data_IF_056106032189
#
_entry.id   IF_056106032189
#
_cell.length_a   1.000
_cell.length_b   1.000
_cell.length_c   1.000
_cell.angle_alpha   90.00
_cell.angle_beta   90.00
_cell.angle_gamma   90.00
#
_symmetry.space_group_name_H-M   'P 1'
#
loop_
_entity.id
_entity.type
_entity.pdbx_description
1 polymer ?
#
# COMPACT_ATOMS: atom_id res chain seq x y z
N UNK A 1 -22.65 -10.94 -0.42
CA UNK A 1 -21.33 -11.18 -0.34
C UNK A 1 -20.42 -10.91 0.83
N UNK A 2 -19.91 -11.88 1.06
CA UNK A 2 -19.02 -11.68 2.74
C UNK A 2 -18.48 -10.37 2.96
N UNK A 3 -17.68 -10.11 3.98
CA UNK A 3 -16.85 -9.19 4.40
C UNK A 3 -15.31 -9.85 4.10
N UNK A 4 -14.61 -9.19 2.87
CA UNK A 4 -13.19 -10.16 2.72
C UNK A 4 -12.15 -8.44 3.22
N UNK A 5 -11.99 -8.30 3.94
CA UNK A 5 -10.84 -7.52 4.41
C UNK A 5 -9.08 -8.29 4.22
N UNK A 6 -8.83 -8.03 3.07
CA UNK A 6 -7.56 -8.74 2.48
C UNK A 6 -6.14 -8.07 3.45
N UNK A 7 -4.95 -8.51 3.65
CA UNK A 7 -3.87 -7.90 3.67
C UNK A 7 -2.87 -8.55 3.05
N UNK A 8 -1.89 -7.74 2.95
CA UNK A 8 -0.28 -8.20 2.22
C UNK A 8 0.18 -7.82 3.16
N UNK A 9 1.84 -8.39 3.46
CA UNK A 9 2.68 -8.70 4.10
C UNK A 9 4.02 -8.22 3.20
N UNK A 10 4.40 -7.06 3.36
CA UNK A 10 6.07 -7.30 2.52
C UNK A 10 7.12 -7.42 3.44
N UNK A 11 7.62 -8.26 2.88
CA UNK A 11 8.74 -8.97 3.47
C UNK A 11 9.86 -7.82 3.37
N UNK A 12 11.44 -7.80 3.80
CA UNK A 12 12.58 -7.45 3.33
C UNK A 12 13.05 -8.57 2.13
N UNK A 13 12.63 -9.76 2.09
CA UNK A 13 13.43 -10.41 0.89
C UNK A 13 13.25 -10.28 -0.15
N UNK A 14 11.84 -9.16 -0.24
CA UNK A 14 10.55 -9.37 -2.08
C UNK A 14 11.83 -8.44 -2.31
N UNK A 15 11.70 -8.46 -4.02
CA UNK A 15 12.08 -7.77 -5.41
C UNK A 15 11.00 -6.64 -5.40
N UNK A 16 10.98 -5.50 -5.21
CA UNK A 16 10.45 -4.39 -4.72
C UNK A 16 9.57 -4.02 -6.31
N UNK A 17 10.17 -4.41 -7.35
CA UNK A 17 9.15 -3.63 -8.55
C UNK A 17 8.15 -4.89 -8.92
N UNK A 18 8.54 -6.41 -8.76
CA UNK A 18 7.36 -7.61 -8.23
C UNK A 18 6.46 -7.33 -7.37
N UNK A 19 6.55 -7.08 -6.63
CA UNK A 19 5.74 -6.62 -5.30
C UNK A 19 4.92 -5.60 -5.71
N UNK A 20 5.56 -4.58 -6.39
CA UNK A 20 4.26 -3.52 -6.63
C UNK A 20 3.82 -3.96 -7.30
N UNK A 21 4.32 -4.84 -8.59
CA UNK A 21 2.81 -5.26 -9.49
C UNK A 21 1.49 -6.03 -9.34
N UNK A 22 1.81 -6.99 -8.37
CA UNK A 22 1.17 -8.08 -7.71
C UNK A 22 0.37 -6.45 -6.83
N UNK A 23 0.56 -6.08 -5.91
CA UNK A 23 -0.21 -4.95 -4.82
C UNK A 23 -1.05 -4.10 -5.98
N UNK A 24 -0.38 -3.47 -6.73
CA UNK A 24 -1.43 -2.45 -7.48
C UNK A 24 -2.62 -3.74 -8.47
N UNK A 25 -2.20 -4.75 -9.11
CA UNK A 25 -3.26 -5.44 -9.34
C UNK A 25 -4.40 -6.00 -8.49
N UNK A 26 -3.83 -6.30 -7.30
CA UNK A 26 -4.63 -6.98 -6.10
C UNK A 26 -5.36 -6.05 -5.68
N UNK A 27 -4.82 -4.55 -5.99
CA UNK A 27 -6.02 -3.27 -5.48
C UNK A 27 -6.84 -2.64 -6.48
N UNK A 28 -6.26 -2.64 -7.92
CA UNK A 28 -7.07 -2.19 -8.56
C UNK A 28 -7.54 -2.55 -9.54
N UNK A 29 -7.86 -4.36 -9.62
CA UNK A 29 -7.45 -4.96 -10.82
C UNK A 29 -9.64 -4.53 -10.99
N UNK A 30 -9.94 -5.43 -9.38
CA UNK A 30 -11.84 -5.09 -9.60
C UNK A 30 -12.12 -4.73 -7.93
N UNK A 31 -11.96 -3.25 -7.50
CA UNK A 31 -11.77 -2.98 -6.60
C UNK A 31 -13.23 -3.49 -5.70
N UNK A 32 -14.43 -3.53 -6.06
CA UNK A 32 -15.81 -3.95 -5.37
C UNK A 32 -15.72 -5.26 -5.14
N UNK A 33 -14.34 -6.42 -5.61
CA UNK A 33 -14.40 -7.40 -4.51
C UNK A 33 -13.91 -7.63 -3.46
N UNK A 34 -14.77 -9.12 -2.73
CA UNK A 34 -14.25 -8.86 -1.22
C UNK A 34 -12.86 -9.66 -1.43
N UNK A 35 -12.00 -9.27 -2.05
CA UNK A 35 -10.64 -9.83 -2.32
C UNK A 35 -10.23 -8.63 -2.62
N UNK A 36 -9.93 -7.92 -3.04
CA UNK A 36 -9.31 -6.39 -2.98
C UNK A 36 -8.33 -6.35 -2.09
N UNK A 37 -7.08 -5.82 -1.86
CA UNK A 37 -6.16 -5.57 -0.74
C UNK A 37 -6.81 -4.37 -0.44
N UNK A 38 -6.78 -4.34 0.53
CA UNK A 38 -7.50 -3.06 1.68
C UNK A 38 -6.07 -2.81 2.67
N UNK A 39 -5.20 -3.62 3.03
CA UNK A 39 -4.20 -3.18 4.01
C UNK A 39 -3.03 -3.88 3.59
N UNK A 40 -2.19 -3.00 3.81
CA UNK A 40 -0.47 -3.71 3.62
C UNK A 40 0.02 -3.37 5.19
N UNK A 41 1.14 -4.67 5.22
CA UNK A 41 1.69 -4.42 5.89
C UNK A 41 3.42 -4.34 5.46
N UNK A 42 3.96 -3.93 5.78
CA UNK A 42 5.46 -3.41 5.13
C UNK A 42 6.45 -3.77 6.35
N UNK A 43 7.56 -4.66 5.86
CA UNK A 43 8.53 -4.26 6.61
C UNK A 43 9.69 -3.32 7.00
N UNK A 44 9.97 -2.79 7.94
CA UNK A 44 10.79 -1.81 8.31
C UNK A 44 11.93 -1.45 7.78
N UNK A 45 12.76 -2.91 7.62
CA UNK A 45 14.12 -3.37 6.66
C UNK A 45 14.44 -2.25 5.80
N UNK A 46 12.61 -2.60 4.80
CA UNK A 46 12.65 -2.23 3.31
C UNK A 46 11.57 -0.79 3.07
N UNK A 47 11.52 -0.88 4.28
CA UNK A 47 10.25 0.56 4.23
C UNK A 47 11.13 1.71 3.17
N UNK A 48 12.02 2.44 4.21
CA UNK A 48 12.50 3.35 3.13
C UNK A 48 12.67 3.38 1.64
N UNK A 49 13.02 2.43 0.81
CA UNK A 49 13.00 2.14 -0.53
C UNK A 49 11.35 1.60 -0.95
N UNK A 50 11.07 0.71 -0.50
CA UNK A 50 9.23 0.42 -0.49
C UNK A 50 8.63 1.65 -0.78
N UNK A 51 8.45 1.95 0.37
CA UNK A 51 7.26 3.20 0.63
C UNK A 51 7.31 4.55 -0.41
N UNK A 52 8.57 4.51 -0.73
CA UNK A 52 8.39 5.93 -1.74
C UNK A 52 8.00 5.63 -3.51
N UNK A 53 7.96 4.02 -3.94
CA UNK A 53 8.10 3.55 -5.04
C UNK A 53 6.59 3.51 -5.31
N UNK A 54 5.68 2.55 -3.58
CA UNK A 54 4.49 2.62 -3.42
C UNK A 54 3.74 3.75 -4.26
N UNK A 55 3.96 5.07 -3.08
CA UNK A 55 3.94 5.91 -3.44
C UNK A 55 3.00 6.59 -4.82
N UNK A 56 4.53 6.14 -5.32
CA UNK A 56 4.65 6.52 -7.39
C UNK A 56 3.09 5.61 -7.85
N UNK A 57 3.16 4.41 -7.91
CA UNK A 57 2.10 3.41 -8.19
C UNK A 57 0.66 3.54 -7.89
N UNK A 58 0.53 4.23 -6.38
CA UNK A 58 -0.64 4.59 -5.97
C UNK A 58 -1.42 6.00 -6.71
N UNK A 59 -0.30 6.82 -6.81
CA UNK A 59 -0.61 7.71 -7.14
C UNK A 59 -1.42 7.76 -9.14
N UNK A 60 -0.36 7.11 -9.78
CA UNK A 60 -0.65 6.55 -11.04
C UNK A 60 -2.03 6.04 -11.33
N UNK A 61 -2.53 5.25 -10.58
CA UNK A 61 -3.47 4.60 -10.12
C UNK A 61 -4.51 5.30 -9.56
N UNK A 62 -4.75 6.11 -9.20
CA UNK A 62 -5.36 7.29 -8.11
C UNK A 62 -6.05 6.95 -7.33
N UNK A 63 -5.20 5.80 -6.54
CA UNK A 63 -5.07 5.36 -5.18
C UNK A 63 -5.19 5.90 -3.67
N UNK A 64 -5.74 6.59 -2.82
CA UNK A 64 -5.27 7.54 -1.99
C UNK A 64 -5.03 6.85 -0.37
N UNK A 65 -3.70 6.68 -0.14
CA UNK A 65 -3.32 5.88 0.96
C UNK A 65 -3.67 6.21 2.59
N UNK A 66 -3.99 5.57 3.14
CA UNK A 66 -4.30 5.61 4.38
C UNK A 66 -3.20 5.62 5.63
N UNK A 67 -2.51 6.32 6.00
CA UNK A 67 -1.20 5.60 6.46
C UNK A 67 -1.31 5.79 8.06
N UNK A 68 -0.59 5.00 8.93
CA UNK A 68 -0.01 5.24 10.47
C UNK A 68 1.18 6.24 10.42
N UNK A 69 1.38 6.48 11.78
CA UNK A 69 2.59 7.62 11.72
C UNK A 69 4.17 7.66 11.24
N UNK A 70 4.11 5.95 11.30
CA UNK A 70 5.60 5.68 11.06
C UNK A 70 5.15 5.93 9.10
N UNK A 71 4.42 5.14 8.08
CA UNK A 71 4.47 5.17 6.93
C UNK A 71 4.51 6.68 6.53
N UNK A 72 3.24 7.30 7.25
CA UNK A 72 3.16 8.70 6.49
C UNK A 72 4.21 9.82 6.62
N UNK A 73 5.24 9.66 7.45
CA UNK A 73 6.33 10.67 6.79
C UNK A 73 7.05 10.22 6.01
N UNK A 74 6.80 8.85 5.40
CA UNK A 74 7.91 8.45 4.53
C UNK A 74 6.76 8.52 2.92
N UNK A 75 5.52 8.35 3.25
CA UNK A 75 4.79 8.68 2.19
C UNK A 75 4.27 9.91 1.52
N UNK A 76 4.29 10.91 2.57
CA UNK A 76 4.27 12.20 2.40
C UNK A 76 4.89 13.00 1.23
N UNK A 77 6.20 12.24 1.04
CA UNK A 77 7.55 12.98 -0.18
C UNK A 77 7.47 12.18 -1.23
N UNK A 78 6.08 11.51 -1.24
CA UNK A 78 5.67 10.94 -2.65
C UNK A 78 4.56 11.36 -3.18
N UNK A 79 4.20 11.30 -4.26
CA UNK A 79 2.92 12.21 -5.30
C UNK A 79 1.76 11.22 -4.56
N UNK A 80 1.77 10.21 -4.06
CA UNK A 80 -0.20 9.55 -3.86
C UNK A 80 -0.45 10.63 -2.45
N UNK A 81 -1.97 11.00 -2.78
CA UNK A 81 -2.98 11.38 -1.83
C UNK A 81 -2.71 10.80 -0.68
N UNK A 82 -2.30 10.96 0.14
CA UNK A 82 -2.08 10.15 1.59
C UNK A 82 -2.82 10.80 3.02
N UNK A 83 -3.49 10.15 3.24
CA UNK A 83 -4.49 10.51 4.74
C UNK A 83 -3.77 9.68 5.97
N UNK A 84 -3.40 10.32 6.84
CA UNK A 84 -3.58 9.75 8.55
C UNK A 84 -4.51 8.72 9.06
N UNK A 85 -4.07 8.01 9.04
CA UNK A 85 -5.27 7.17 9.95
C UNK A 85 -5.36 7.78 11.25
N UNK A 86 -6.79 7.75 12.20
CA UNK A 86 -7.26 7.54 13.26
C UNK A 86 -6.25 6.38 14.47
N UNK A 87 -6.09 7.12 15.25
CA UNK A 87 -6.14 6.05 16.78
C UNK A 87 -6.92 6.02 16.62
N UNK A 88 -7.67 4.53 17.20
CA UNK A 88 -8.99 4.22 17.73
C UNK A 88 -8.37 4.49 19.19
#
# INVERSE_FOLDING_TARGET
>A
GGIGVCHIYVDESVEIAEALKVIVNAKTQRPSTCNTVETLLVNKNIADSFLPALSKQMAESGVTLHADAAALAQLQAGPAKVVAVKAE
#
